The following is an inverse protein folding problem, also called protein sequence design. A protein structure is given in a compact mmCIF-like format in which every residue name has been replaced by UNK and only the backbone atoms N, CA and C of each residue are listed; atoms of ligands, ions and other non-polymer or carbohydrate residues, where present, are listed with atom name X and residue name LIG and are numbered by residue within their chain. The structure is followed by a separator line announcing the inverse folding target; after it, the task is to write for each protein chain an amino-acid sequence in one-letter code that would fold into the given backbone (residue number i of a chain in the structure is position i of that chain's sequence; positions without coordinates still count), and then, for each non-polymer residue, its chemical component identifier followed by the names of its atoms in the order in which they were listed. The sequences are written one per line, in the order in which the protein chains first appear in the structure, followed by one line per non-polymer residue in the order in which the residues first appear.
data_IF_744707149683
#
_entry.id   IF_744707149683
#
_cell.length_a   1.000
_cell.length_b   1.000
_cell.length_c   1.000
_cell.angle_alpha   90.00
_cell.angle_beta   90.00
_cell.angle_gamma   90.00
#
_symmetry.space_group_name_H-M   'P 1'
#
loop_
_entity.id
_entity.type
_entity.pdbx_description
1 polymer ?
#
# COMPACT_ATOMS: atom_id res chain seq x y z
N UNK A 1 6.84 39.67 3.50
CA UNK A 1 6.27 38.97 2.78
C UNK A 1 5.59 37.76 4.12
N UNK A 2 3.86 37.79 4.20
CA UNK A 2 3.62 37.60 5.41
C UNK A 2 3.66 36.12 5.44
N UNK A 3 3.78 35.39 6.40
CA UNK A 3 4.10 34.09 6.67
C UNK A 3 2.11 33.40 7.06
N UNK A 4 1.91 33.25 5.66
CA UNK A 4 0.32 32.18 6.05
C UNK A 4 0.40 31.01 6.75
N UNK A 5 0.14 30.82 7.96
CA UNK A 5 0.18 29.46 9.36
C UNK A 5 -0.87 28.93 8.43
N UNK A 6 -0.67 27.88 7.56
CA UNK A 6 -2.43 27.13 7.31
C UNK A 6 -2.39 26.26 9.02
N UNK A 7 -3.42 26.41 9.63
CA UNK A 7 -3.79 25.62 10.59
C UNK A 7 -4.65 24.74 9.74
N UNK A 8 -4.57 23.36 9.55
CA UNK A 8 -5.10 22.40 9.32
C UNK A 8 -6.18 22.27 10.00
N UNK A 9 -7.98 22.69 9.35
CA UNK A 9 -8.86 22.30 9.73
C UNK A 9 -9.22 21.02 10.11
N UNK A 10 -8.54 19.73 10.41
CA UNK A 10 -9.46 18.67 9.97
C UNK A 10 -11.11 18.68 9.88
N UNK A 11 -11.70 18.68 8.76
CA UNK A 11 -13.68 18.74 8.94
C UNK A 11 -13.74 17.33 9.79
N UNK A 12 -13.45 17.74 11.17
CA UNK A 12 -14.09 16.29 11.39
C UNK A 12 -15.46 15.65 11.43
N UNK A 13 -15.77 14.44 11.04
CA UNK A 13 -16.95 13.97 10.92
C UNK A 13 -17.61 14.23 12.07
N UNK A 14 -18.75 14.56 11.60
CA UNK A 14 -19.44 15.07 13.05
C UNK A 14 -19.65 14.20 13.72
N UNK A 15 -19.69 13.91 15.24
CA UNK A 15 -19.48 13.18 16.09
C UNK A 15 -20.78 12.40 16.39
N UNK A 16 -20.73 11.07 15.80
CA UNK A 16 -22.08 9.96 16.02
C UNK A 16 -22.48 10.08 17.37
N UNK A 17 -23.79 9.99 17.15
CA UNK A 17 -24.77 10.05 18.73
C UNK A 17 -24.95 8.62 19.10
N UNK A 18 -24.96 8.50 20.22
CA UNK A 18 -25.69 7.40 21.08
C UNK A 18 -26.84 6.73 19.94
N UNK A 19 -27.88 7.45 19.39
CA UNK A 19 -28.47 7.43 18.78
C UNK A 19 -28.30 6.94 17.38
N UNK A 20 -27.62 7.29 16.44
CA UNK A 20 -27.04 7.03 15.26
C UNK A 20 -25.89 5.62 15.27
N UNK A 21 -25.53 5.22 16.48
CA UNK A 21 -25.00 3.76 16.86
C UNK A 21 -26.02 2.70 17.16
N UNK A 22 -27.07 3.11 18.16
CA UNK A 22 -28.35 2.40 18.02
C UNK A 22 -29.27 2.24 16.79
N UNK A 23 -29.18 2.56 15.67
CA UNK A 23 -29.90 2.94 14.80
C UNK A 23 -29.20 2.25 13.63
N UNK A 24 -28.15 1.87 13.81
CA UNK A 24 -26.99 1.21 12.63
C UNK A 24 -26.63 -0.17 13.25
N UNK A 25 -26.85 -0.35 14.64
CA UNK A 25 -27.11 -1.67 15.08
C UNK A 25 -27.95 -2.59 14.82
N UNK A 26 -28.93 -1.69 14.71
CA UNK A 26 -30.63 -2.36 14.43
C UNK A 26 -30.48 -2.15 13.06
N UNK A 27 -29.83 -1.54 11.76
CA UNK A 27 -29.87 -1.93 10.37
C UNK A 27 -29.42 -3.24 10.22
N UNK A 28 -28.09 -2.88 10.77
CA UNK A 28 -27.04 -4.36 10.60
C UNK A 28 -27.58 -5.63 10.85
N UNK A 29 -28.88 -5.94 11.89
CA UNK A 29 -29.27 -6.55 12.40
C UNK A 29 -28.32 -7.43 13.59
N UNK A 30 -27.79 -6.71 13.90
CA UNK A 30 -26.74 -6.93 14.92
C UNK A 30 -27.22 -7.52 16.49
N UNK A 31 -28.38 -7.21 16.38
CA UNK A 31 -29.44 -7.96 17.88
C UNK A 31 -29.52 -9.35 17.99
N UNK A 32 -28.14 -9.90 19.27
CA UNK A 32 -28.13 -11.23 19.34
C UNK A 32 -26.88 -12.66 18.39
N UNK A 33 -26.27 -11.43 17.60
CA UNK A 33 -25.27 -11.80 16.96
C UNK A 33 -23.84 -11.59 17.04
N UNK A 34 -23.34 -11.20 17.90
CA UNK A 34 -22.24 -10.80 18.09
C UNK A 34 -20.71 -11.28 17.48
N UNK A 35 -20.91 -11.83 16.73
CA UNK A 35 -19.90 -12.89 15.96
C UNK A 35 -19.99 -12.06 14.43
N UNK A 36 -20.85 -11.69 14.07
CA UNK A 36 -21.30 -11.11 13.03
C UNK A 36 -20.41 -10.21 12.15
N UNK A 37 -19.72 -10.54 11.25
CA UNK A 37 -18.97 -9.61 10.48
C UNK A 37 -19.62 -8.22 9.79
N UNK A 38 -19.34 -7.09 9.78
CA UNK A 38 -20.42 -5.96 9.50
C UNK A 38 -19.49 -5.44 8.01
N UNK A 39 -20.50 -5.47 6.95
CA UNK A 39 -19.63 -4.66 6.11
C UNK A 39 -19.39 -2.95 5.35
N UNK A 40 -20.69 -2.58 6.07
CA UNK A 40 -20.43 -1.52 6.14
C UNK A 40 -20.10 -0.19 7.30
N UNK A 41 -19.65 0.45 7.07
CA UNK A 41 -18.62 1.65 7.50
C UNK A 41 -19.79 1.93 9.31
N UNK A 42 -19.03 1.79 10.10
CA UNK A 42 -20.17 2.60 11.33
C UNK A 42 -20.28 4.01 11.60
N UNK A 43 -21.61 4.34 11.88
CA UNK A 43 -21.51 6.04 11.60
C UNK A 43 -20.60 6.73 12.54
N UNK A 44 -20.02 7.45 12.18
CA UNK A 44 -18.94 8.68 12.71
C UNK A 44 -17.48 8.23 12.74
N UNK A 45 -17.24 6.74 11.53
CA UNK A 45 -16.35 6.45 11.37
C UNK A 45 -15.61 7.36 10.26
N UNK A 46 -14.44 7.79 10.37
CA UNK A 46 -14.08 8.71 9.09
C UNK A 46 -13.54 8.10 7.81
N UNK A 47 -13.21 6.91 8.04
CA UNK A 47 -12.83 5.89 6.81
C UNK A 47 -14.13 5.54 5.78
N UNK A 48 -13.34 5.12 4.90
CA UNK A 48 -14.37 4.57 3.59
C UNK A 48 -13.80 3.67 3.27
N UNK A 49 -13.83 2.11 3.69
CA UNK A 49 -13.35 0.85 3.31
C UNK A 49 -13.88 0.54 1.67
N UNK A 50 -14.39 1.05 1.20
CA UNK A 50 -14.90 1.00 0.14
C UNK A 50 -13.28 1.01 -1.16
N UNK A 51 -13.49 -0.08 -1.98
CA UNK A 51 -12.01 -0.15 -2.60
C UNK A 51 -12.40 1.22 -3.65
N UNK A 52 -11.57 1.91 -3.65
CA UNK A 52 -11.64 3.75 -4.89
C UNK A 52 -11.53 2.78 -6.00
N UNK A 53 -11.99 3.72 -6.98
CA UNK A 53 -12.47 3.04 -8.60
C UNK A 53 -10.77 3.84 -8.69
N UNK A 54 -10.25 3.59 -10.14
CA UNK A 54 -8.65 3.60 -10.32
C UNK A 54 -8.58 5.36 -11.08
N UNK A 55 -9.97 5.59 -11.00
CA UNK A 55 -10.13 7.32 -11.40
C UNK A 55 -10.43 7.85 -10.40
N UNK A 56 -10.83 7.65 -8.85
CA UNK A 56 -10.35 8.58 -7.90
C UNK A 56 -9.79 7.68 -6.87
N UNK A 57 -8.72 7.13 -7.27
CA UNK A 57 -7.57 6.50 -6.53
C UNK A 57 -6.60 7.55 -6.22
N UNK A 58 -6.25 7.97 -5.26
CA UNK A 58 -5.28 8.86 -5.32
C UNK A 58 -4.13 8.28 -5.21
N UNK A 59 -3.23 9.03 -5.73
CA UNK A 59 -1.68 8.91 -5.60
C UNK A 59 -1.17 7.80 -3.92
N UNK A 60 -0.74 7.04 -4.46
CA UNK A 60 -0.03 6.46 -3.08
C UNK A 60 1.49 6.83 -3.14
N UNK A 61 2.26 6.93 -3.95
CA UNK A 61 3.85 7.44 -4.22
C UNK A 61 4.28 7.57 -5.74
N UNK A 62 5.42 8.23 -5.55
CA UNK A 62 5.97 8.94 -7.37
C UNK A 62 6.07 7.66 -7.84
N UNK A 63 5.31 7.40 -9.31
CA UNK A 63 5.63 5.86 -9.58
C UNK A 63 7.29 6.20 -10.76
N UNK A 64 7.60 7.31 -11.43
CA UNK A 64 8.88 7.64 -11.68
C UNK A 64 10.03 8.28 -10.68
N UNK A 65 10.86 7.88 -10.40
CA UNK A 65 11.76 8.39 -9.50
C UNK A 65 13.06 8.94 -10.59
N UNK A 66 12.81 8.52 -12.10
CA UNK A 66 13.90 9.74 -12.72
C UNK A 66 14.28 10.81 -12.61
N UNK A 67 15.32 11.98 -12.88
CA UNK A 67 15.41 13.08 -12.28
C UNK A 67 14.57 13.71 -13.16
N UNK A 68 13.82 14.84 -12.65
CA UNK A 68 13.21 15.61 -13.58
C UNK A 68 12.09 15.38 -14.53
N UNK A 69 11.44 13.44 -13.87
CA UNK A 69 9.60 13.34 -13.98
C UNK A 69 9.06 13.98 -13.04
N UNK A 70 7.96 13.76 -13.98
CA UNK A 70 6.79 14.64 -13.82
C UNK A 70 5.47 14.06 -13.02
N UNK A 71 5.23 13.39 -12.24
CA UNK A 71 3.29 13.24 -12.14
C UNK A 71 2.84 13.65 -12.62
N UNK A 72 1.27 12.98 -13.03
CA UNK A 72 0.53 13.21 -13.21
C UNK A 72 -0.93 13.15 -12.17
N UNK A 73 -0.52 12.95 -11.24
CA UNK A 73 -1.30 12.86 -9.86
C UNK A 73 -0.63 14.01 -8.76
N UNK A 74 -1.87 14.61 -7.85
CA UNK A 74 -1.39 15.52 -6.89
C UNK A 74 -1.30 14.61 -5.51
N UNK A 75 -0.24 14.64 -5.03
CA UNK A 75 -0.49 13.83 -3.46
C UNK A 75 -1.06 15.00 -2.70
N UNK A 76 -1.80 14.04 -1.68
CA UNK A 76 -3.03 14.56 -0.73
C UNK A 76 -2.18 15.38 0.53
N UNK A 77 -1.01 15.02 0.78
CA UNK A 77 -0.08 15.22 1.55
C UNK A 77 1.43 15.26 1.06
N UNK A 78 2.14 16.28 2.00
CA UNK A 78 3.63 16.74 1.41
C UNK A 78 4.47 15.44 1.95
N UNK A 79 5.55 14.91 1.26
CA UNK A 79 6.36 13.82 1.73
C UNK A 79 6.65 14.41 2.85
N UNK A 80 7.20 13.51 4.27
CA UNK A 80 7.54 13.40 5.43
C UNK A 80 8.49 13.43 5.48
N UNK A 81 9.52 14.47 6.33
CA UNK A 81 10.81 14.70 6.45
C UNK A 81 11.40 13.65 7.37
N UNK A 82 12.71 13.35 7.56
CA UNK A 82 13.40 11.98 8.21
C UNK A 82 13.00 12.12 9.96
N UNK A 83 12.59 13.41 10.07
CA UNK A 83 12.04 13.20 11.71
C UNK A 83 10.81 12.77 11.76
N UNK A 84 10.08 13.31 10.98
CA UNK A 84 8.72 12.66 10.75
C UNK A 84 8.74 11.22 10.51
N UNK A 85 9.15 10.84 9.53
CA UNK A 85 9.54 9.57 9.12
C UNK A 85 9.77 8.32 10.44
N UNK A 86 10.82 8.94 10.89
CA UNK A 86 11.49 7.68 12.13
C UNK A 86 10.84 7.95 13.45
N UNK A 87 9.47 8.87 13.01
CA UNK A 87 8.24 8.62 14.52
C UNK A 87 7.16 7.46 14.39
N UNK A 88 7.41 7.00 13.15
CA UNK A 88 5.70 6.33 12.58
C UNK A 88 6.79 5.01 13.11
N UNK A 89 5.38 4.08 13.49
CA UNK A 89 5.88 2.85 13.70
C UNK A 89 5.36 1.59 12.65
N UNK A 90 6.49 0.42 12.44
CA UNK A 90 6.07 -0.41 11.47
C UNK A 90 5.17 -0.92 11.87
N UNK A 91 4.37 -1.24 10.88
CA UNK A 91 3.25 -2.50 10.98
C UNK A 91 3.16 -3.13 9.91
N UNK A 92 4.07 -3.10 9.02
CA UNK A 92 3.98 -4.45 7.80
C UNK A 92 5.37 -4.34 7.23
N UNK A 93 5.43 -5.29 6.78
CA UNK A 93 6.43 -5.70 5.60
C UNK A 93 6.40 -6.50 4.57
N UNK A 94 6.02 -6.10 3.52
CA UNK A 94 6.06 -6.51 2.59
C UNK A 94 6.81 -6.78 1.18
N UNK A 95 6.62 -7.48 0.46
CA UNK A 95 7.94 -7.06 -1.10
C UNK A 95 6.83 -7.74 -2.52
N UNK A 96 7.21 -6.46 -3.65
CA UNK A 96 6.86 -7.00 -4.86
C UNK A 96 7.88 -7.86 -5.41
N UNK A 97 7.55 -8.37 -6.98
CA UNK A 97 7.81 -8.92 -7.97
C UNK A 97 8.70 -8.00 -8.86
N UNK A 98 9.51 -7.13 -8.89
CA UNK A 98 10.11 -5.90 -9.27
C UNK A 98 10.07 -4.96 -8.77
N UNK A 99 10.71 -4.11 -8.79
CA UNK A 99 10.30 -2.38 -8.37
C UNK A 99 9.15 -1.94 -9.07
N UNK A 100 7.89 -1.69 -7.82
CA UNK A 100 7.06 -0.61 -8.14
C UNK A 100 6.95 0.82 -8.70
N UNK A 101 8.24 1.48 -8.45
CA UNK A 101 8.73 2.55 -8.55
C UNK A 101 9.84 2.28 -9.64
N UNK A 102 10.01 3.34 -10.86
CA UNK A 102 11.23 3.54 -11.63
C UNK A 102 12.15 4.22 -11.56
N UNK A 103 13.27 3.93 -11.80
CA UNK A 103 14.32 4.89 -11.21
C UNK A 103 15.63 4.32 -12.62
N UNK A 104 16.70 5.01 -12.89
CA UNK A 104 17.75 5.00 -13.87
C UNK A 104 18.46 3.69 -13.69
N UNK A 105 18.46 3.26 -12.04
CA UNK A 105 18.93 1.89 -11.69
C UNK A 105 18.05 0.61 -11.92
N UNK A 106 16.74 0.87 -12.37
CA UNK A 106 15.68 -0.32 -12.44
C UNK A 106 14.96 0.25 -13.06
N UNK A 107 14.53 0.30 -14.76
CA UNK A 107 13.61 0.62 -15.64
C UNK A 107 12.93 -0.59 -16.83
N UNK A 108 13.47 -1.85 -16.36
CA UNK A 108 13.60 -2.31 -17.26
C UNK A 108 11.91 -2.90 -17.16
N UNK A 109 10.77 -2.87 -17.88
CA UNK A 109 9.74 -3.12 -17.64
C UNK A 109 8.90 -4.50 -18.81
N UNK A 110 10.15 -5.06 -19.36
CA UNK A 110 9.66 -5.74 -20.58
C UNK A 110 8.74 -7.34 -19.49
N UNK A 111 9.46 -7.75 -18.88
CA UNK A 111 8.31 -8.48 -17.83
C UNK A 111 7.06 -8.13 -17.51
N UNK A 112 6.73 -6.49 -17.05
CA UNK A 112 5.67 -6.07 -16.98
C UNK A 112 4.55 -6.05 -18.21
N UNK A 113 5.34 -5.87 -19.31
CA UNK A 113 4.41 -5.51 -20.32
C UNK A 113 4.38 -6.74 -21.04
N UNK A 114 5.15 -7.84 -21.19
CA UNK A 114 4.48 -8.96 -21.45
C UNK A 114 3.74 -9.45 -20.61
N UNK A 115 3.32 -9.20 -19.38
CA UNK A 115 2.27 -9.82 -18.55
C UNK A 115 1.40 -8.83 -19.18
N UNK A 116 1.16 -7.57 -19.14
CA UNK A 116 -0.03 -6.78 -19.56
C UNK A 116 -0.78 -7.51 -20.93
N UNK A 117 0.46 -7.40 -21.69
CA UNK A 117 -0.12 -7.87 -23.27
C UNK A 117 -0.81 -9.46 -23.38
N UNK A 118 -0.68 -10.82 -21.59
CA UNK A 118 -0.88 -12.08 -21.89
C UNK A 118 -2.30 -11.69 -21.33
N UNK A 119 -2.42 -10.93 -20.24
CA UNK A 119 -4.04 -10.96 -19.40
C UNK A 119 -5.01 -10.06 -20.62
N UNK A 120 -5.90 -10.57 -21.06
CA UNK A 120 -6.98 -10.09 -21.15
C UNK A 120 -8.03 -9.91 -20.23
N UNK A 121 -8.25 -10.23 -18.60
CA UNK A 121 -9.38 -10.66 -18.10
C UNK A 121 -9.44 -9.78 -16.50
N UNK A 122 -10.65 -10.11 -15.90
CA UNK A 122 -10.48 -9.65 -14.57
C UNK A 122 -9.54 -10.58 -14.09
N UNK A 123 -8.36 -9.71 -13.09
CA UNK A 123 -7.69 -10.30 -12.38
C UNK A 123 -7.90 -10.87 -11.20
N UNK A 124 -8.44 -12.38 -11.25
CA UNK A 124 -8.38 -12.78 -9.66
C UNK A 124 -7.35 -13.92 -9.45
N UNK A 125 -6.94 -12.98 -8.35
CA UNK A 125 -6.22 -14.06 -7.27
C UNK A 125 -4.55 -14.56 -8.44
N UNK A 126 -4.75 -14.12 -9.39
CA UNK A 126 -3.46 -15.01 -9.99
C UNK A 126 -2.25 -14.16 -9.76
N UNK A 127 -1.42 -14.89 -10.75
CA UNK A 127 0.21 -14.22 -10.27
C UNK A 127 0.36 -12.99 -10.17
N UNK A 128 1.73 -12.29 -9.43
CA UNK A 128 1.31 -11.01 -9.16
C UNK A 128 1.81 -10.54 -10.99
N UNK A 129 1.60 -9.36 -11.05
CA UNK A 129 1.95 -8.34 -12.05
C UNK A 129 3.37 -8.06 -12.07
N UNK A 130 4.63 -8.24 -12.40
CA UNK A 130 5.93 -8.04 -12.67
C UNK A 130 5.79 -6.77 -12.65
N UNK A 131 6.97 -5.76 -11.88
CA UNK A 131 7.36 -4.41 -11.54
C UNK A 131 8.58 -4.02 -12.77
N UNK A 132 9.29 -3.02 -12.42
CA UNK A 132 10.57 -2.03 -13.03
C UNK A 132 11.70 -3.66 -12.89
N UNK A 133 12.74 -4.11 -13.21
CA UNK A 133 13.80 -5.16 -13.49
C UNK A 133 14.90 -4.28 -12.96
N UNK A 134 15.75 -4.83 -12.44
CA UNK A 134 17.24 -4.23 -12.70
C UNK A 134 17.88 -4.94 -13.86
N UNK A 135 18.95 -3.81 -14.44
CA UNK A 135 19.54 -4.64 -15.69
C UNK A 135 20.60 -6.41 -15.30
N UNK A 136 19.99 -7.04 -16.01
CA UNK A 136 21.12 -8.51 -15.66
C UNK A 136 21.64 -8.66 -16.90
N UNK A 137 22.14 -7.80 -17.53
CA UNK A 137 23.16 -8.23 -18.82
C UNK A 137 24.78 -8.26 -18.30
N UNK A 138 24.87 -8.02 -17.40
CA UNK A 138 26.54 -7.91 -16.66
C UNK A 138 26.71 -9.18 -15.97
N UNK A 139 25.42 -9.89 -15.67
CA UNK A 139 25.34 -11.21 -14.50
C UNK A 139 26.06 -12.56 -15.63
N UNK A 140 26.96 -13.30 -14.87
CA UNK A 140 27.20 -14.46 -15.70
C UNK A 140 26.58 -15.87 -15.75
N UNK A 141 26.64 -16.74 -16.42
CA UNK A 141 25.64 -17.70 -16.68
C UNK A 141 25.37 -18.54 -15.34
N UNK A 142 26.41 -18.53 -14.38
CA UNK A 142 26.86 -19.15 -13.21
C UNK A 142 25.78 -18.59 -11.88
N UNK A 143 26.00 -16.83 -12.04
CA UNK A 143 25.13 -16.25 -11.23
C UNK A 143 23.74 -16.04 -11.61
N UNK A 144 23.50 -16.34 -12.73
CA UNK A 144 21.83 -16.33 -13.59
C UNK A 144 21.45 -18.36 -13.16
N UNK A 145 22.15 -18.95 -12.66
CA UNK A 145 22.15 -20.09 -12.43
C UNK A 145 20.72 -20.39 -11.53
N UNK A 146 19.50 -21.69 -12.04
CA UNK A 146 18.24 -21.32 -11.37
C UNK A 146 18.63 -21.72 -9.61
N UNK A 147 18.04 -21.33 -8.86
CA UNK A 147 17.98 -21.99 -7.46
C UNK A 147 16.80 -22.16 -6.73
N UNK A 148 17.05 -23.39 -6.22
CA UNK A 148 15.78 -24.14 -5.37
C UNK A 148 15.48 -23.21 -3.97
N UNK A 149 14.49 -22.14 -3.48
CA UNK A 149 14.44 -21.89 -2.52
C UNK A 149 13.70 -22.45 -1.80
N UNK A 150 14.05 -22.94 -0.59
CA UNK A 150 13.25 -23.73 0.75
C UNK A 150 12.36 -22.72 1.09
N UNK A 151 12.09 -21.74 1.56
CA UNK A 151 11.33 -20.71 1.47
C UNK A 151 10.50 -19.51 1.32
N UNK A 152 11.18 -18.99 0.18
CA UNK A 152 10.50 -18.30 -0.69
C UNK A 152 9.89 -18.97 -1.80
N UNK A 153 8.19 -19.88 -1.38
CA UNK A 153 7.80 -20.54 -2.81
C UNK A 153 7.25 -19.86 -3.62
N UNK A 154 6.83 -19.82 -5.11
CA UNK A 154 6.22 -19.48 -5.97
C UNK A 154 7.36 -18.41 -6.62
N UNK A 155 6.63 -17.33 -7.15
CA UNK A 155 7.35 -16.71 -7.85
C UNK A 155 8.67 -15.90 -7.89
N UNK A 156 9.80 -16.84 -6.65
CA UNK A 156 10.89 -16.35 -6.44
C UNK A 156 11.63 -17.11 -7.64
N UNK A 157 12.60 -16.18 -8.08
CA UNK A 157 13.69 -16.75 -9.16
C UNK A 157 14.69 -16.22 -8.84
N UNK A 158 16.00 -16.65 -9.46
CA UNK A 158 17.32 -15.88 -10.13
C UNK A 158 16.49 -14.73 -11.24
N UNK A 159 17.39 -13.78 -11.21
CA UNK A 159 17.22 -13.06 -12.30
C UNK A 159 16.27 -11.63 -12.66
N UNK A 160 15.10 -12.25 -11.32
CA UNK A 160 13.95 -11.18 -11.36
C UNK A 160 14.44 -10.39 -9.94
N UNK A 161 14.01 -9.02 -10.03
CA UNK A 161 14.32 -7.84 -8.88
C UNK A 161 13.49 -8.49 -8.13
N UNK A 162 13.33 -7.39 -7.14
CA UNK A 162 12.29 -7.75 -5.61
C UNK A 162 12.55 -6.71 -4.89
N UNK A 163 11.33 -5.91 -4.64
CA UNK A 163 11.38 -4.74 -4.17
C UNK A 163 11.02 -4.83 -2.48
N UNK A 164 11.10 -4.13 -1.31
CA UNK A 164 10.91 -4.39 -0.31
C UNK A 164 10.61 -3.27 0.48
N UNK A 165 9.17 -3.50 0.78
CA UNK A 165 8.34 -2.03 1.38
C UNK A 165 8.30 -2.88 3.09
N UNK A 166 8.96 -1.36 3.64
CA UNK A 166 9.11 -1.18 4.80
C UNK A 166 7.92 -0.06 5.27
N UNK A 167 6.59 -0.30 5.76
CA UNK A 167 5.30 0.65 5.78
C UNK A 167 4.99 1.01 7.51
N UNK A 168 5.05 2.19 7.20
CA UNK A 168 4.60 2.64 8.83
C UNK A 168 3.71 3.60 9.36
N UNK A 169 3.25 3.84 10.35
CA UNK A 169 1.94 4.23 10.40
C UNK A 169 1.63 5.18 11.03
N UNK A 170 1.26 6.18 10.76
CA UNK A 170 0.65 7.23 12.06
C UNK A 170 -0.59 6.77 12.89
N UNK A 171 -0.91 6.09 13.07
CA UNK A 171 -2.12 5.70 13.92
C UNK A 171 -1.79 5.25 15.41
N UNK A 172 -0.56 5.45 15.51
CA UNK A 172 0.45 5.37 16.96
C UNK A 172 0.30 3.71 17.32
N UNK A 173 1.04 3.27 17.97
CA UNK A 173 1.49 2.32 18.82
C UNK A 173 0.55 1.99 19.98
N UNK A 174 -0.75 0.65 20.29
CA UNK A 174 -0.81 0.45 20.96
C UNK A 174 0.29 0.40 22.56
N UNK A 175 -0.01 0.82 23.76
CA UNK A 175 0.45 0.91 25.00
C UNK A 175 0.36 -0.41 25.78
N UNK A 176 -0.82 -1.09 25.26
CA UNK A 176 -1.31 -2.26 26.14
C UNK A 176 0.02 -3.49 26.00
N UNK A 177 0.68 -3.85 26.81
CA UNK A 177 1.50 -5.03 26.20
C UNK A 177 0.88 -6.35 26.47
N UNK A 178 -0.51 -6.36 27.03
CA UNK A 178 -1.43 -7.60 26.69
C UNK A 178 -2.03 -7.98 24.88
N UNK A 179 -1.65 -6.95 24.32
CA UNK A 179 -1.99 -7.29 22.68
C UNK A 179 -0.58 -7.46 21.62
N UNK A 180 -0.98 -8.77 21.53
CA UNK A 180 -0.34 -9.76 21.09
C UNK A 180 0.54 -8.97 19.59
N UNK A 181 0.40 -7.75 19.33
CA UNK A 181 0.56 -7.19 17.93
C UNK A 181 2.42 -6.95 18.18
N UNK A 182 2.95 -6.89 19.24
CA UNK A 182 4.22 -5.95 19.23
C UNK A 182 5.40 -7.56 19.47
N UNK A 183 4.71 -8.52 18.64
CA UNK A 183 5.94 -9.48 18.93
C UNK A 183 6.61 -9.77 17.40
#
# INVERSE_FOLDING_TARGET
MSRLLALFFAVGADAATCGDLKAFYKSEQCCGAPTQALSVTPPGCPYNFAKPACSSAEPQTPRDLTPGASGTMTPKAATLNDAQANFLPLVNVHFHLGAEHKSESYMNSTDADAYDAASSGRRLAENPRPGFMCATENLTAAQMAPYTFQHCKGDVAVGKSYEIHYVHSSAGTDADPTDAINA
#
